data_IF_786889625803
#
_entry.id   IF_786889625803
#
_cell.length_a   1.000
_cell.length_b   1.000
_cell.length_c   1.000
_cell.angle_alpha   90.00
_cell.angle_beta   90.00
_cell.angle_gamma   90.00
#
_symmetry.space_group_name_H-M   'P 1'
#
loop_
_entity.id
_entity.type
_entity.pdbx_description
1 polymer ?
#
# COMPACT_ATOMS: atom_id res chain seq x y z
N UNK A 1 -15.09 2.78 30.58
CA UNK A 1 -14.32 3.63 31.24
C UNK A 1 -13.55 3.75 30.18
N UNK A 2 -13.64 3.67 28.79
CA UNK A 2 -12.94 3.72 28.19
C UNK A 2 -12.69 5.14 26.39
N UNK A 3 -14.12 5.67 26.54
CA UNK A 3 -14.51 6.20 26.03
C UNK A 3 -13.45 7.66 26.15
N UNK A 4 -12.91 7.54 27.28
CA UNK A 4 -12.29 9.43 27.53
C UNK A 4 -10.91 9.37 27.15
N UNK A 5 -10.19 8.21 26.97
CA UNK A 5 -9.02 7.99 27.02
C UNK A 5 -8.76 8.48 25.27
N UNK A 6 -9.75 8.58 24.19
CA UNK A 6 -9.78 8.52 23.21
C UNK A 6 -9.31 10.45 22.26
N UNK A 7 -10.23 10.96 23.51
CA UNK A 7 -10.29 12.29 23.18
C UNK A 7 -9.09 12.99 23.68
N UNK A 8 -8.22 12.88 24.25
CA UNK A 8 -7.20 13.89 25.22
C UNK A 8 -6.12 13.22 24.43
N UNK A 9 -5.49 12.43 23.38
CA UNK A 9 -4.59 11.98 22.18
C UNK A 9 -4.68 13.10 21.32
N UNK A 10 -6.00 13.69 21.02
CA UNK A 10 -6.08 14.89 19.42
C UNK A 10 -5.31 16.17 19.76
N UNK A 11 -4.78 16.61 21.57
CA UNK A 11 -4.00 17.52 21.77
C UNK A 11 -2.53 17.31 21.24
N UNK A 12 -2.06 16.04 21.45
CA UNK A 12 -0.50 15.71 21.64
C UNK A 12 -0.16 15.38 20.51
N UNK A 13 -0.82 14.74 19.15
CA UNK A 13 -0.66 14.88 18.26
C UNK A 13 -0.40 15.92 17.68
N UNK A 14 -1.52 16.72 17.91
CA UNK A 14 -1.50 18.08 16.61
C UNK A 14 -0.38 18.83 17.28
N UNK A 15 0.21 19.05 18.33
CA UNK A 15 1.58 19.29 19.53
C UNK A 15 2.63 18.77 18.41
N UNK A 16 2.79 16.97 18.17
CA UNK A 16 3.71 16.63 17.57
C UNK A 16 4.12 17.01 16.16
N UNK A 17 2.98 17.19 15.54
CA UNK A 17 3.12 17.94 13.86
C UNK A 17 3.33 19.18 13.76
N UNK A 18 3.15 20.39 15.19
CA UNK A 18 3.45 21.76 15.07
C UNK A 18 4.66 21.59 15.16
N UNK A 19 5.57 20.75 16.12
CA UNK A 19 7.23 20.88 16.27
C UNK A 19 7.80 20.55 15.05
N UNK A 20 7.37 19.33 14.34
CA UNK A 20 8.37 19.58 13.02
C UNK A 20 8.32 20.55 12.08
N UNK A 21 7.36 21.03 11.92
CA UNK A 21 7.55 22.61 11.18
C UNK A 21 8.20 23.58 11.58
N UNK A 22 8.48 23.46 12.78
CA UNK A 22 9.69 24.22 13.60
C UNK A 22 10.74 24.28 13.66
N UNK A 23 11.48 23.06 13.34
CA UNK A 23 13.17 23.01 12.94
C UNK A 23 13.64 22.95 11.53
N UNK A 24 12.91 23.62 11.13
CA UNK A 24 13.22 23.98 9.48
C UNK A 24 13.53 25.34 9.53
N UNK A 25 14.14 25.83 10.30
CA UNK A 25 14.63 27.15 10.27
C UNK A 25 15.99 27.26 10.83
N UNK A 26 16.95 26.92 10.25
CA UNK A 26 18.59 27.54 10.62
C UNK A 26 19.63 26.81 10.65
N UNK A 27 20.64 27.50 9.28
CA UNK A 27 21.94 27.05 8.96
C UNK A 27 21.73 26.09 7.60
N UNK A 28 22.41 26.56 6.64
CA UNK A 28 23.21 26.13 6.13
C UNK A 28 23.80 27.56 4.84
N UNK A 29 25.13 27.60 6.10
CA UNK A 29 26.16 28.88 5.23
C UNK A 29 27.62 28.00 5.29
N UNK A 30 27.79 27.31 4.39
CA UNK A 30 29.98 27.02 4.05
C UNK A 30 29.11 27.39 2.27
N UNK A 31 31.13 27.64 2.15
CA UNK A 31 31.56 28.04 1.29
C UNK A 31 31.95 27.20 0.22
N UNK A 32 31.77 27.80 -1.52
CA UNK A 32 31.84 26.92 -2.61
C UNK A 32 33.52 25.92 -2.63
N UNK A 33 33.25 25.34 -2.79
CA UNK A 33 33.97 24.68 -4.60
C UNK A 33 33.11 23.90 -5.26
N UNK A 34 33.95 23.94 -6.52
CA UNK A 34 32.94 23.70 -7.78
C UNK A 34 33.22 22.38 -7.88
N UNK A 35 31.95 21.39 -7.75
CA UNK A 35 31.67 20.20 -8.40
C UNK A 35 31.38 20.35 -10.03
N UNK A 36 32.23 19.98 -10.75
CA UNK A 36 32.23 20.02 -12.04
C UNK A 36 31.17 18.88 -12.89
N UNK A 37 29.95 19.16 -12.97
CA UNK A 37 29.56 18.18 -13.45
C UNK A 37 29.36 17.94 -15.05
N UNK A 38 29.60 16.56 -15.22
CA UNK A 38 29.39 16.07 -16.46
C UNK A 38 28.11 15.81 -16.84
N UNK A 39 27.51 16.10 -17.73
CA UNK A 39 25.79 15.87 -17.93
C UNK A 39 25.90 14.79 -18.71
N UNK A 40 25.42 13.60 -18.20
CA UNK A 40 25.47 12.06 -18.37
C UNK A 40 24.14 12.32 -19.71
N UNK A 41 24.41 12.25 -20.90
CA UNK A 41 23.52 12.56 -22.02
C UNK A 41 22.23 11.90 -22.04
N UNK A 42 21.19 12.09 -21.92
CA UNK A 42 19.71 11.27 -22.19
C UNK A 42 19.50 10.76 -23.39
N UNK A 43 19.92 9.55 -23.60
CA UNK A 43 19.39 8.68 -25.06
C UNK A 43 17.91 8.98 -24.85
N UNK A 44 17.14 9.32 -25.73
CA UNK A 44 15.70 10.02 -26.10
C UNK A 44 16.13 8.10 -26.94
N UNK A 45 15.35 7.28 -26.77
CA UNK A 45 15.11 6.31 -27.17
C UNK A 45 13.90 7.02 -27.88
N UNK A 46 13.12 6.50 -29.74
CA UNK A 46 12.63 6.89 -30.41
C UNK A 46 11.57 5.31 -30.24
N UNK A 47 10.36 5.00 -29.74
CA UNK A 47 9.53 4.48 -30.23
C UNK A 47 9.62 3.05 -30.32
N UNK A 48 9.50 2.64 -29.04
CA UNK A 48 9.49 0.71 -29.36
C UNK A 48 8.15 0.67 -28.70
N UNK A 49 7.83 -0.48 -30.04
CA UNK A 49 6.84 -1.67 -29.15
C UNK A 49 6.79 -1.62 -27.90
N UNK A 50 5.23 -1.48 -26.81
CA UNK A 50 5.98 -1.80 -25.59
C UNK A 50 5.29 -3.80 -25.50
N UNK A 51 6.89 -4.52 -25.26
CA UNK A 51 7.06 -5.90 -25.15
C UNK A 51 6.11 -6.05 -23.79
N UNK A 52 5.72 -7.02 -23.98
CA UNK A 52 4.54 -7.40 -22.34
C UNK A 52 4.69 -7.40 -21.38
N UNK A 53 4.80 -6.33 -20.43
CA UNK A 53 5.30 -5.99 -19.24
C UNK A 53 5.67 -7.12 -18.59
N UNK A 54 7.21 -8.07 -18.48
CA UNK A 54 7.19 -9.48 -18.05
C UNK A 54 6.47 -9.35 -16.63
N UNK A 55 5.55 -10.13 -15.99
CA UNK A 55 5.02 -10.44 -14.47
C UNK A 55 6.21 -10.32 -13.71
N UNK A 56 6.31 -9.37 -12.44
CA UNK A 56 7.41 -9.34 -11.67
C UNK A 56 7.47 -11.09 -10.98
N UNK A 57 8.51 -11.11 -10.39
CA UNK A 57 9.31 -12.66 -10.08
C UNK A 57 8.59 -12.62 -8.91
N UNK A 58 8.31 -11.51 -7.62
CA UNK A 58 8.02 -11.90 -6.41
C UNK A 58 6.11 -12.31 -6.43
N UNK A 59 5.80 -12.12 -7.94
CA UNK A 59 4.00 -12.60 -7.78
C UNK A 59 4.32 -14.08 -7.93
N UNK A 60 5.31 -14.60 -7.74
CA UNK A 60 5.19 -16.04 -7.96
C UNK A 60 4.49 -16.77 -8.88
N UNK A 61 3.72 -17.63 -9.03
CA UNK A 61 2.72 -18.02 -9.58
C UNK A 61 1.53 -17.40 -9.75
N UNK A 62 0.80 -16.68 -8.95
CA UNK A 62 -0.32 -15.86 -9.11
C UNK A 62 -0.59 -14.51 -9.61
N UNK A 63 -1.45 -14.79 -10.01
CA UNK A 63 -1.97 -13.06 -11.07
C UNK A 63 -1.70 -12.01 -10.00
N UNK A 64 -0.99 -10.58 -10.82
CA UNK A 64 -0.84 -10.00 -10.34
C UNK A 64 -1.68 -8.37 -11.02
N UNK A 65 -1.29 -6.97 -10.39
CA UNK A 65 -1.77 -6.07 -10.83
C UNK A 65 -0.98 -5.62 -11.99
N UNK A 66 -1.24 -5.13 -12.90
CA UNK A 66 -0.11 -4.73 -14.23
C UNK A 66 0.13 -3.32 -13.95
N UNK A 67 1.64 -3.01 -13.82
CA UNK A 67 2.06 -1.33 -13.62
C UNK A 67 3.16 -1.36 -14.31
N UNK A 68 3.20 -0.04 -15.09
CA UNK A 68 4.67 0.62 -15.47
C UNK A 68 5.69 1.23 -14.35
N UNK A 69 6.45 1.35 -14.22
CA UNK A 69 7.66 1.81 -13.57
C UNK A 69 7.60 3.06 -14.79
N UNK A 70 7.07 4.15 -13.75
CA UNK A 70 7.00 6.04 -14.40
C UNK A 70 8.69 6.81 -14.06
N UNK A 71 9.20 6.03 -12.28
CA UNK A 71 10.18 6.30 -12.10
C UNK A 71 10.69 5.76 -10.73
N UNK A 72 12.51 5.74 -10.70
CA UNK A 72 12.74 4.91 -9.58
C UNK A 72 13.68 5.51 -8.81
N UNK A 73 13.66 5.35 -7.35
CA UNK A 73 15.12 6.10 -6.80
C UNK A 73 14.93 5.15 -6.15
N UNK A 74 15.93 5.70 -5.11
CA UNK A 74 16.99 4.83 -3.63
C UNK A 74 15.82 4.34 -2.81
N UNK A 75 14.68 4.56 -2.99
CA UNK A 75 13.91 4.39 -1.73
C UNK A 75 12.29 4.13 -2.18
N UNK A 76 11.59 4.25 -3.31
CA UNK A 76 11.01 4.17 -3.64
C UNK A 76 10.69 4.13 -5.32
N UNK A 77 9.39 3.46 -6.27
CA UNK A 77 9.27 3.50 -7.68
C UNK A 77 7.72 4.42 -7.59
N UNK A 78 7.54 4.99 -8.61
CA UNK A 78 6.34 5.95 -8.73
C UNK A 78 5.78 4.41 -10.39
N UNK A 79 5.01 4.14 -9.59
CA UNK A 79 4.49 2.92 -10.65
C UNK A 79 3.11 3.40 -11.12
N UNK A 80 2.73 3.29 -12.40
CA UNK A 80 0.88 3.80 -12.57
C UNK A 80 0.41 2.20 -13.24
N UNK A 81 -0.20 1.72 -12.33
CA UNK A 81 -1.52 0.74 -12.25
C UNK A 81 -2.44 1.02 -13.37
N UNK A 82 -2.36 -0.30 -14.39
CA UNK A 82 -3.87 0.22 -14.86
C UNK A 82 -4.75 0.08 -14.23
N UNK A 83 -6.27 0.01 -14.82
CA UNK A 83 -7.52 -0.52 -14.23
C UNK A 83 -7.44 -1.58 -13.67
N UNK A 84 -7.87 -2.06 -12.43
CA UNK A 84 -7.98 -3.17 -11.54
C UNK A 84 -9.45 -3.31 -10.85
N UNK A 85 -9.73 -4.95 -10.58
CA UNK A 85 -10.64 -5.28 -9.89
C UNK A 85 -10.30 -5.96 -8.16
N UNK A 86 -11.17 -5.43 -7.33
CA UNK A 86 -10.83 -5.92 -5.90
C UNK A 86 -12.14 -6.74 -5.77
N UNK A 87 -12.00 -7.93 -4.61
CA UNK A 87 -12.83 -7.60 -3.24
C UNK A 87 -12.63 -7.27 -2.06
N UNK A 88 -13.26 -6.76 -1.56
CA UNK A 88 -12.52 -6.00 -0.52
C UNK A 88 -13.80 -6.19 1.04
N UNK A 89 -13.79 -5.84 2.20
CA UNK A 89 -13.77 -5.70 3.54
C UNK A 89 -13.01 -4.78 4.25
N UNK A 90 -14.18 -4.19 4.95
CA UNK A 90 -13.33 -3.07 6.08
C UNK A 90 -14.22 -3.44 7.05
N UNK A 91 -13.21 -2.95 8.11
CA UNK A 91 -13.38 -3.30 10.09
C UNK A 91 -12.56 -2.62 10.03
N UNK A 92 -13.32 -1.89 11.61
CA UNK A 92 -12.36 -1.27 12.35
C UNK A 92 -12.14 -1.61 13.52
N UNK A 93 -11.10 -1.46 14.11
CA UNK A 93 -10.72 -2.17 15.30
C UNK A 93 -8.84 -1.69 16.03
N UNK A 94 -8.51 -1.96 16.81
CA UNK A 94 -7.38 -1.82 18.09
C UNK A 94 -6.69 -2.88 17.41
N UNK A 95 -6.77 -3.98 17.59
CA UNK A 95 -5.98 -4.82 17.48
C UNK A 95 -6.35 -5.88 15.49
N UNK A 96 -4.72 -4.80 14.83
CA UNK A 96 -4.80 -5.39 13.59
C UNK A 96 -4.71 -7.10 13.24
N UNK A 97 -3.88 -7.25 14.09
CA UNK A 97 -3.79 -9.00 13.48
C UNK A 97 -5.37 -9.84 13.51
N UNK A 98 -6.01 -9.14 14.80
CA UNK A 98 -7.23 -9.98 14.88
C UNK A 98 -7.99 -8.99 13.63
N UNK A 99 -7.87 -7.87 13.60
CA UNK A 99 -8.83 -7.61 12.32
C UNK A 99 -8.29 -8.30 10.97
N UNK A 100 -7.08 -8.08 10.52
CA UNK A 100 -6.69 -8.86 9.63
C UNK A 100 -7.60 -10.61 9.08
N UNK A 101 -7.25 -10.90 10.58
CA UNK A 101 -7.35 -12.59 10.54
C UNK A 101 -8.66 -12.42 10.08
N UNK A 102 -10.07 -11.71 10.32
CA UNK A 102 -11.42 -11.56 10.30
C UNK A 102 -11.73 -11.39 8.81
N UNK A 103 -10.47 -10.32 8.38
CA UNK A 103 -11.33 -9.89 6.79
C UNK A 103 -10.49 -11.02 6.17
N UNK A 104 -9.45 -11.54 6.22
CA UNK A 104 -8.31 -12.57 5.41
C UNK A 104 -9.89 -13.42 5.29
N UNK A 105 -10.21 -13.93 6.21
CA UNK A 105 -11.48 -15.25 6.01
C UNK A 105 -12.85 -15.23 5.29
N UNK A 106 -13.29 -13.59 5.46
CA UNK A 106 -14.70 -13.04 4.66
C UNK A 106 -14.47 -13.68 3.35
N UNK A 107 -12.96 -12.31 2.59
CA UNK A 107 -12.69 -12.46 1.46
C UNK A 107 -12.42 -14.43 1.04
N UNK A 108 -11.69 -14.65 2.00
CA UNK A 108 -11.54 -16.58 1.45
C UNK A 108 -12.82 -17.25 1.22
N UNK A 109 -13.73 -16.95 2.23
CA UNK A 109 -14.67 -17.31 1.70
C UNK A 109 -15.37 -17.05 0.55
N UNK A 110 -14.93 -15.52 0.35
CA UNK A 110 -16.16 -15.59 -1.04
C UNK A 110 -15.10 -15.92 -1.90
N UNK A 111 -13.65 -16.04 -2.56
CA UNK A 111 -13.37 -16.91 -3.33
C UNK A 111 -13.36 -18.49 -3.37
N UNK A 112 -14.01 -19.14 -2.31
CA UNK A 112 -13.50 -20.80 -2.07
C UNK A 112 -15.74 -21.01 -2.46
N UNK A 113 -16.54 -20.13 -2.83
CA UNK A 113 -17.68 -20.29 -3.17
C UNK A 113 -18.94 -19.77 -2.61
N UNK A 114 -18.18 -19.19 -1.53
CA UNK A 114 -19.23 -18.22 -1.05
C UNK A 114 -19.48 -16.94 -1.37
N UNK A 115 -19.87 -16.93 -2.51
CA UNK A 115 -20.75 -16.09 -3.81
C UNK A 115 -22.12 -16.34 -4.37
N UNK A 116 -22.54 -15.74 -5.19
CA UNK A 116 -24.03 -16.09 -5.86
C UNK A 116 -24.08 -17.21 -6.78
N UNK A 117 -23.05 -17.77 -7.19
CA UNK A 117 -22.79 -18.53 -8.10
C UNK A 117 -22.34 -19.44 -7.91
N UNK A 118 -21.61 -19.87 -6.01
CA UNK A 118 -20.69 -21.25 -5.58
C UNK A 118 -19.71 -21.33 -6.47
N UNK A 119 -19.09 -19.95 -7.20
CA UNK A 119 -17.66 -20.36 -8.07
C UNK A 119 -16.47 -20.38 -7.39
N UNK A 120 -15.53 -20.54 -7.67
CA UNK A 120 -14.41 -20.76 -7.24
C UNK A 120 -13.42 -19.86 -7.65
N UNK A 121 -12.80 -18.91 -6.96
CA UNK A 121 -11.79 -17.71 -7.85
C UNK A 121 -10.53 -18.13 -7.19
N UNK A 122 -9.61 -18.14 -8.66
CA UNK A 122 -8.48 -18.35 -7.94
C UNK A 122 -7.59 -17.42 -7.28
N UNK A 123 -7.29 -17.57 -6.15
CA UNK A 123 -5.87 -16.73 -5.54
C UNK A 123 -5.02 -15.70 -6.03
N UNK A 124 -4.85 -14.81 -5.88
CA UNK A 124 -4.42 -13.47 -6.62
C UNK A 124 -3.03 -12.92 -5.91
N UNK A 125 -1.84 -12.54 -5.91
CA UNK A 125 -1.12 -11.21 -4.79
C UNK A 125 -1.17 -9.86 -5.62
N UNK A 126 -1.29 -8.60 -5.32
CA UNK A 126 -1.20 -8.85 -3.93
C UNK A 126 -2.30 -8.87 -3.02
N UNK A 127 -2.46 -9.33 -1.38
CA UNK A 127 -3.48 -8.90 -0.27
C UNK A 127 -2.83 -7.20 -0.18
N UNK A 128 -4.05 -6.68 -0.62
CA UNK A 128 -3.83 -5.32 -0.11
C UNK A 128 -4.25 -4.67 1.44
N UNK A 129 -4.11 -3.57 2.35
CA UNK A 129 -4.98 -3.84 3.25
C UNK A 129 -4.85 -1.83 3.12
N UNK A 130 -5.67 -1.80 3.40
CA UNK A 130 -5.70 0.12 3.29
C UNK A 130 -5.62 0.43 4.81
N UNK A 131 -5.02 1.35 5.50
CA UNK A 131 -5.19 1.97 6.38
C UNK A 131 -5.33 3.17 6.59
N UNK A 132 -6.67 3.71 7.33
CA UNK A 132 -6.52 4.74 8.20
C UNK A 132 -6.41 4.87 9.42
N UNK A 133 -5.52 5.54 10.17
CA UNK A 133 -4.56 5.55 11.24
C UNK A 133 -6.14 6.02 12.48
N UNK A 134 -6.48 5.21 13.68
CA UNK A 134 -6.84 6.55 14.31
C UNK A 134 -6.23 7.52 14.91
N UNK A 135 -7.02 8.49 15.69
CA UNK A 135 -6.79 9.79 16.41
C UNK A 135 -5.50 9.16 17.39
N UNK A 136 -5.16 7.86 17.82
CA UNK A 136 -4.29 7.63 19.11
C UNK A 136 -3.92 6.13 18.96
N UNK A 137 -3.08 5.68 19.82
CA UNK A 137 -2.68 4.18 19.80
C UNK A 137 -4.06 2.79 20.14
N UNK A 138 -4.72 3.82 21.04
CA UNK A 138 -5.37 3.19 21.63
C UNK A 138 -7.03 3.18 21.03
N UNK A 139 -7.40 3.80 19.97
CA UNK A 139 -8.35 4.43 18.91
C UNK A 139 -8.13 3.45 17.98
N UNK A 140 -9.35 2.95 17.55
CA UNK A 140 -9.74 1.97 16.26
C UNK A 140 -9.08 2.55 15.28
N UNK A 141 -8.59 2.16 14.52
CA UNK A 141 -8.03 2.43 13.31
C UNK A 141 -9.36 1.77 12.25
N UNK A 142 -9.22 2.19 10.98
CA UNK A 142 -10.23 1.38 9.80
C UNK A 142 -8.97 1.03 8.74
N UNK A 143 -9.43 -0.47 8.49
CA UNK A 143 -8.52 -0.97 7.30
C UNK A 143 -10.00 -1.42 6.46
N UNK A 144 -9.50 -1.48 5.55
CA UNK A 144 -10.15 -2.51 4.31
C UNK A 144 -8.99 -2.85 3.75
N UNK A 145 -9.26 -4.71 3.85
CA UNK A 145 -8.96 -5.53 3.43
C UNK A 145 -9.33 -5.81 1.95
N UNK A 146 -8.17 -6.16 0.56
CA UNK A 146 -8.47 -6.53 -0.60
C UNK A 146 -7.59 -7.16 -0.93
N UNK A 147 -8.58 -8.27 -1.94
CA UNK A 147 -7.90 -9.49 -2.79
C UNK A 147 -7.71 -9.19 -4.27
N UNK A 148 -6.99 -9.13 -4.97
CA UNK A 148 -6.86 -8.69 -6.36
C UNK A 148 -8.36 -9.93 -6.98
N UNK A 149 -8.34 -9.10 -8.30
CA UNK A 149 -9.12 -10.40 -9.58
C UNK A 149 -8.37 -9.92 -10.50
N UNK A 150 -7.65 -11.42 -11.08
CA UNK A 150 -7.41 -11.41 -12.27
C UNK A 150 -8.14 -10.56 -13.28
N UNK A 151 -7.80 -10.50 -13.97
CA UNK A 151 -8.56 -9.54 -15.41
C UNK A 151 -9.18 -11.07 -16.09
N UNK A 152 -8.78 -12.01 -15.98
CA UNK A 152 -8.96 -13.23 -16.45
C UNK A 152 -11.02 -13.96 -16.37
N UNK A 153 -11.44 -13.27 -14.76
CA UNK A 153 -12.29 -12.97 -14.60
C UNK A 153 -13.14 -11.45 -14.42
N UNK A 154 -13.95 -11.99 -15.84
CA UNK A 154 -14.84 -10.91 -16.46
C UNK A 154 -15.78 -10.92 -15.72
N UNK A 155 -16.89 -11.52 -14.83
CA UNK A 155 -18.33 -11.39 -14.68
C UNK A 155 -18.33 -12.20 -13.14
N UNK A 156 -17.54 -11.38 -12.03
CA UNK A 156 -17.26 -11.75 -10.54
C UNK A 156 -18.41 -12.02 -10.10
N UNK A 157 -18.85 -13.17 -9.44
CA UNK A 157 -19.93 -13.32 -8.78
C UNK A 157 -20.18 -12.47 -7.46
N UNK A 158 -21.76 -12.50 -7.95
CA UNK A 158 -22.21 -11.09 -6.11
C UNK A 158 -21.53 -11.89 -4.66
N UNK A 159 -20.77 -11.03 -3.75
CA UNK A 159 -20.73 -11.68 -3.10
C UNK A 159 -22.20 -11.89 -1.94
N UNK A 160 -22.26 -13.14 -1.33
CA UNK A 160 -23.29 -13.38 -0.24
C UNK A 160 -23.34 -12.61 1.11
N UNK A 161 -22.26 -12.22 1.24
CA UNK A 161 -22.11 -11.86 2.39
C UNK A 161 -21.88 -9.97 2.28
N UNK A 162 -22.45 -9.68 2.99
CA UNK A 162 -23.23 -8.22 3.07
C UNK A 162 -22.10 -6.91 3.56
N UNK A 163 -20.93 -8.08 4.40
CA UNK A 163 -19.66 -7.12 4.56
C UNK A 163 -18.55 -7.27 3.33
N UNK A 164 -19.12 -8.13 2.40
CA UNK A 164 -17.24 -8.16 1.28
C UNK A 164 -18.37 -7.44 0.12
N UNK A 165 -17.47 -6.72 -0.70
CA UNK A 165 -17.88 -5.73 -1.94
C UNK A 165 -16.74 -5.69 -2.78
N UNK A 166 -17.68 -5.52 -4.10
CA UNK A 166 -16.73 -5.60 -5.32
C UNK A 166 -16.29 -4.18 -5.42
N UNK A 167 -15.13 -3.80 -5.74
CA UNK A 167 -14.54 -2.38 -5.93
C UNK A 167 -13.44 -2.48 -7.28
N UNK A 168 -13.51 -1.23 -8.02
CA UNK A 168 -12.64 -1.30 -9.18
C UNK A 168 -12.07 0.07 -8.87
N UNK A 169 -10.54 0.19 -9.08
CA UNK A 169 -10.06 0.88 -9.34
C UNK A 169 -9.81 1.51 -10.72
N UNK A 170 -10.07 3.56 -11.61
CA UNK A 170 -9.50 3.34 -12.62
C UNK A 170 -7.93 3.05 -12.64
N UNK A 171 -7.11 3.51 -13.71
CA UNK A 171 -5.72 3.66 -13.97
C UNK A 171 -5.29 4.96 -12.86
N UNK A 172 -4.71 4.32 -11.73
CA UNK A 172 -3.68 5.26 -10.86
C UNK A 172 -2.23 5.02 -11.10
N UNK A 173 -1.11 6.13 -10.09
CA UNK A 173 -0.06 5.97 -9.95
C UNK A 173 -0.14 5.47 -8.27
N UNK A 174 1.03 4.99 -8.08
CA UNK A 174 1.44 4.88 -6.23
C UNK A 174 2.77 4.87 -6.49
N UNK A 175 3.53 5.90 -5.33
CA UNK A 175 4.71 5.69 -4.42
C UNK A 175 5.12 4.00 -3.78
N UNK A 176 5.56 3.69 -4.47
CA UNK A 176 5.90 2.35 -3.89
C UNK A 176 7.25 1.99 -3.19
N UNK A 177 7.22 1.62 -1.92
CA UNK A 177 8.25 1.07 -1.33
C UNK A 177 8.47 -0.54 -0.87
N UNK A 178 9.27 -1.09 -1.40
CA UNK A 178 9.76 -2.42 -1.65
C UNK A 178 10.87 -3.05 -0.29
N UNK A 179 10.33 -3.86 0.18
CA UNK A 179 11.37 -4.13 1.59
C UNK A 179 10.88 -5.75 1.86
N UNK A 180 11.81 -6.09 2.53
CA UNK A 180 11.70 -7.87 3.02
C UNK A 180 11.49 -8.23 4.51
N UNK A 181 11.22 -9.36 4.75
CA UNK A 181 10.91 -9.64 6.06
C UNK A 181 9.70 -9.67 6.56
N UNK A 182 9.80 -10.27 7.87
CA UNK A 182 8.49 -10.67 8.21
C UNK A 182 7.63 -9.47 8.93
N UNK A 183 6.42 -9.23 8.45
CA UNK A 183 5.67 -8.05 9.50
C UNK A 183 4.68 -8.81 10.45
N UNK A 184 5.05 -8.50 11.58
CA UNK A 184 4.39 -9.45 12.85
C UNK A 184 3.13 -8.30 13.54
N UNK A 185 3.78 -7.10 13.65
CA UNK A 185 2.86 -5.83 14.33
C UNK A 185 2.58 -4.82 13.05
N UNK A 186 1.76 -4.18 13.88
CA UNK A 186 0.97 -3.00 12.77
C UNK A 186 2.72 -1.55 12.61
N UNK A 187 3.63 -1.59 13.95
CA UNK A 187 4.25 -0.84 13.68
C UNK A 187 5.84 -1.27 13.02
N UNK A 188 6.04 -2.01 12.37
CA UNK A 188 6.87 -2.91 10.99
C UNK A 188 5.83 -2.40 9.97
N UNK A 189 5.04 -2.42 9.77
CA UNK A 189 4.06 -1.46 8.83
C UNK A 189 4.49 0.07 8.65
N UNK A 190 4.03 0.59 10.00
CA UNK A 190 4.42 2.09 9.95
C UNK A 190 5.35 2.29 9.55
N UNK A 191 6.71 1.63 9.93
CA UNK A 191 8.26 2.11 10.25
C UNK A 191 8.46 2.16 8.77
N UNK A 192 7.97 1.23 7.82
CA UNK A 192 8.05 1.74 6.83
C UNK A 192 7.67 2.46 5.44
N UNK A 193 6.47 2.86 6.11
CA UNK A 193 5.54 3.92 5.57
C UNK A 193 6.23 5.32 6.15
N UNK A 194 7.09 5.37 6.98
CA UNK A 194 7.99 6.68 7.71
C UNK A 194 9.02 6.74 6.28
N UNK A 195 9.77 5.61 6.43
CA UNK A 195 10.87 5.51 5.66
C UNK A 195 10.23 5.69 3.85
N UNK A 196 9.48 5.23 3.51
CA UNK A 196 8.30 6.00 2.08
C UNK A 196 8.42 7.96 2.02
N UNK A 197 7.51 8.02 3.37
CA UNK A 197 7.51 9.19 3.57
C UNK A 197 8.69 10.42 2.98
N UNK A 198 9.57 9.69 4.32
CA UNK A 198 11.58 10.05 3.82
C UNK A 198 11.81 10.33 2.77
N UNK A 199 11.66 9.40 1.42
CA UNK A 199 12.33 8.71 0.21
C UNK A 199 11.68 10.09 -0.34
N UNK A 200 10.01 9.84 -0.51
CA UNK A 200 9.76 11.12 -1.29
C UNK A 200 9.81 12.80 -1.06
N UNK A 201 9.82 12.92 0.32
CA UNK A 201 10.28 13.92 0.79
C UNK A 201 9.48 15.29 0.51
N UNK A 202 7.85 14.76 -0.13
CA UNK A 202 6.98 16.21 -0.49
C UNK A 202 6.23 15.19 -0.36
N UNK A 203 4.99 15.72 0.84
CA UNK A 203 3.95 15.61 1.05
C UNK A 203 2.87 15.69 0.32
N UNK A 204 2.20 17.08 -0.82
CA UNK A 204 2.00 17.36 -1.28
C UNK A 204 1.50 16.11 -2.77
N UNK A 205 2.71 15.51 -2.90
CA UNK A 205 2.21 14.33 -3.97
C UNK A 205 1.52 13.32 -4.05
N UNK A 206 0.88 13.11 -2.42
CA UNK A 206 0.11 11.90 -2.25
C UNK A 206 -0.87 12.22 -0.98
N UNK A 207 -1.90 11.12 -1.18
CA UNK A 207 -2.97 11.00 -0.31
C UNK A 207 -2.05 10.70 1.20
N UNK A 208 -2.25 11.71 2.11
CA UNK A 208 -1.65 11.84 3.42
C UNK A 208 -2.44 11.10 4.49
N UNK A 209 -3.82 10.78 4.07
CA UNK A 209 -5.11 10.59 4.95
C UNK A 209 -4.72 8.77 5.12
N UNK A 210 -4.27 8.02 4.21
CA UNK A 210 -4.41 6.79 4.57
C UNK A 210 -2.87 5.94 3.48
N UNK A 211 -2.60 5.04 3.35
CA UNK A 211 -1.88 4.38 2.60
C UNK A 211 -1.97 3.21 2.60
N UNK A 212 -1.20 2.33 1.76
CA UNK A 212 -1.50 0.41 1.91
C UNK A 212 -0.79 -0.04 2.30
N UNK A 213 -0.56 -1.16 2.68
CA UNK A 213 0.57 -2.48 2.71
C UNK A 213 -0.30 -3.39 1.51
N UNK A 214 0.65 -4.02 1.26
CA UNK A 214 1.14 -5.14 0.08
C UNK A 214 1.66 -6.18 0.43
N UNK A 215 0.94 -7.42 0.58
CA UNK A 215 1.44 -8.63 1.07
C UNK A 215 1.15 -9.65 -0.09
N UNK A 216 2.34 -10.38 -0.44
CA UNK A 216 2.93 -11.40 -1.63
C UNK A 216 2.75 -12.24 -1.15
N UNK A 217 3.19 -12.86 0.12
CA UNK A 217 3.15 -14.17 0.43
C UNK A 217 2.44 -14.60 1.32
N UNK A 218 2.48 -15.78 1.36
CA UNK A 218 1.71 -16.93 2.00
C UNK A 218 2.03 -17.13 3.66
N UNK A 219 1.30 -16.71 4.46
CA UNK A 219 1.83 -16.65 6.08
C UNK A 219 2.76 -18.10 6.36
N UNK A 220 2.95 -18.90 5.53
CA UNK A 220 3.70 -20.25 5.84
C UNK A 220 5.16 -20.06 5.20
N UNK A 221 5.15 -18.84 4.65
CA UNK A 221 6.37 -18.49 3.43
C UNK A 221 7.94 -17.86 4.89
N UNK A 222 8.88 -18.74 5.20
CA UNK A 222 9.50 -17.89 6.02
C UNK A 222 10.79 -17.18 5.77
N UNK A 223 10.79 -17.44 3.99
CA UNK A 223 12.23 -16.58 3.56
C UNK A 223 11.83 -15.81 2.69
N UNK A 224 12.79 -14.86 2.16
CA UNK A 224 12.34 -13.95 0.78
C UNK A 224 11.28 -13.79 0.88
N UNK A 225 10.55 -12.94 2.00
CA UNK A 225 9.10 -12.57 1.61
C UNK A 225 9.19 -11.05 1.11
N UNK A 226 8.26 -10.86 -0.12
CA UNK A 226 8.22 -8.98 -0.84
C UNK A 226 6.99 -8.56 0.23
N UNK A 227 7.39 -7.57 0.76
CA UNK A 227 6.01 -6.86 1.29
C UNK A 227 6.30 -5.01 0.67
N UNK A 228 5.00 -4.58 0.43
CA UNK A 228 5.22 -3.07 -0.15
C UNK A 228 4.17 -2.14 0.69
N UNK A 229 4.81 -0.71 0.66
CA UNK A 229 4.07 0.37 1.32
C UNK A 229 3.68 1.13 0.32
N UNK A 230 2.47 1.33 -0.15
CA UNK A 230 2.00 2.18 -1.17
C UNK A 230 1.40 3.45 -0.56
N UNK A 231 1.52 4.85 -0.80
CA UNK A 231 1.30 5.97 -1.08
C UNK A 231 0.54 6.03 -2.28
N UNK A 232 -0.85 7.05 -2.67
CA UNK A 232 -1.68 6.91 -3.68
C UNK A 232 -0.94 7.99 -4.44
N UNK A 233 -0.27 8.35 -5.68
CA UNK A 233 -0.40 9.90 -6.47
C UNK A 233 -1.65 10.73 -6.19
N UNK A 234 -1.66 12.05 -6.12
CA UNK A 234 -2.46 13.02 -6.15
C UNK A 234 -2.68 12.89 -8.22
#
# INVERSE_FOLDING_TARGET
MYLFDCITSRSQYFRMLIKIAAVFVMAVFVQGEKLYYKPKMIKIIPGNEVEPQKKPDFCNKLDCPEYKVIESSSGYELREYTATHWVSTTLAGVDYSEASGTMFHRLFDYIQGKNAKKEKIAMTAPVLVRLIPGPGPACESNFTMSFFMSNKVTDPPAPTDPTVALNSAPTFRAYVRQFGGYVRKIEDWIKEAQELIKSINDSSKYYTKFYFTAGYDSPFRIFNRHNEIWFISK
#
